data_IF_074829146271
#
_entry.id   IF_074829146271
#
_cell.length_a   1.000
_cell.length_b   1.000
_cell.length_c   1.000
_cell.angle_alpha   90.00
_cell.angle_beta   90.00
_cell.angle_gamma   90.00
#
_symmetry.space_group_name_H-M   'P 1'
#
loop_
_entity.id
_entity.type
_entity.pdbx_description
1 polymer ?
#
# COMPACT_ATOMS: atom_id res chain seq x y z
N UNK A 1 -5.78 -12.57 9.97
CA UNK A 1 -4.46 -12.40 9.29
C UNK A 1 -3.72 -12.63 10.23
N UNK A 2 -2.30 -13.56 9.77
CA UNK A 2 -1.30 -13.60 10.37
C UNK A 2 -0.67 -12.89 10.80
N UNK A 3 -0.22 -11.86 12.13
CA UNK A 3 0.35 -11.00 12.55
C UNK A 3 1.73 -11.26 11.87
N UNK A 4 2.68 -10.49 11.13
CA UNK A 4 4.09 -10.38 9.93
C UNK A 4 4.28 -10.98 9.20
N UNK A 5 3.02 -11.38 8.50
CA UNK A 5 2.96 -11.77 6.95
C UNK A 5 2.46 -10.73 5.59
N UNK A 6 3.07 -10.83 4.95
CA UNK A 6 2.72 -9.59 4.00
C UNK A 6 1.33 -8.93 3.51
N UNK A 7 0.99 -7.81 3.79
CA UNK A 7 -0.34 -6.57 4.41
C UNK A 7 -1.22 -7.19 2.96
N UNK A 8 -0.63 -7.02 1.71
CA UNK A 8 -1.32 -7.35 0.60
C UNK A 8 0.06 -7.28 -0.56
N UNK A 9 -0.81 -7.99 -1.71
CA UNK A 9 -0.16 -7.77 -2.99
C UNK A 9 -0.94 -7.54 -4.20
N UNK A 10 -0.61 -6.32 -4.66
CA UNK A 10 -1.25 -5.54 -5.33
C UNK A 10 -0.93 -5.26 -7.08
N UNK A 11 -0.08 -5.65 -7.31
CA UNK A 11 0.22 -5.92 -8.84
C UNK A 11 1.31 -7.03 -9.13
N UNK A 12 0.97 -7.66 -9.95
CA UNK A 12 2.24 -8.13 -10.98
C UNK A 12 3.48 -7.30 -11.38
N UNK A 13 4.55 -7.68 -10.94
CA UNK A 13 5.89 -7.17 -11.34
C UNK A 13 5.66 -6.36 -12.82
N UNK A 14 5.33 -7.02 -13.97
CA UNK A 14 5.21 -6.63 -15.02
C UNK A 14 4.50 -5.68 -15.50
N UNK A 15 3.63 -5.61 -14.49
CA UNK A 15 3.34 -3.67 -14.26
C UNK A 15 3.55 -2.23 -13.31
N UNK A 16 4.85 -2.90 -13.12
CA UNK A 16 5.18 -1.68 -11.88
C UNK A 16 7.07 -1.56 -13.07
N UNK A 17 7.27 -2.14 -14.27
CA UNK A 17 8.49 -1.79 -14.75
C UNK A 17 8.51 0.10 -14.80
N UNK A 18 9.59 0.62 -14.49
CA UNK A 18 9.52 2.03 -14.90
C UNK A 18 8.45 2.93 -13.97
N UNK A 19 7.35 2.40 -12.96
CA UNK A 19 6.66 2.80 -12.06
C UNK A 19 7.42 3.32 -10.93
N UNK A 20 7.02 4.42 -10.61
CA UNK A 20 7.14 5.24 -8.88
C UNK A 20 5.67 4.67 -8.83
N UNK A 21 6.07 4.12 -7.09
CA UNK A 21 5.06 3.79 -6.55
C UNK A 21 4.97 4.93 -5.19
N UNK A 22 4.16 5.39 -4.99
CA UNK A 22 3.81 6.32 -3.31
C UNK A 22 2.83 5.63 -2.67
N UNK A 23 3.54 5.09 -1.32
CA UNK A 23 1.94 5.13 -0.16
C UNK A 23 2.30 5.44 0.79
N UNK A 24 0.44 6.06 0.89
CA UNK A 24 0.67 6.59 2.79
C UNK A 24 -0.21 5.74 3.40
N UNK A 25 0.46 5.83 4.78
CA UNK A 25 -0.90 4.99 5.47
C UNK A 25 -1.48 5.75 6.44
N UNK A 26 -2.41 5.84 7.37
CA UNK A 26 -3.18 6.84 7.60
C UNK A 26 -4.19 5.43 8.96
N UNK A 27 -3.93 6.04 10.39
CA UNK A 27 -5.27 5.99 11.21
C UNK A 27 -6.06 6.58 10.94
N UNK A 28 -7.67 6.38 10.96
CA UNK A 28 -8.90 6.81 10.52
C UNK A 28 -9.36 7.20 12.22
N UNK A 29 -9.88 7.62 12.75
CA UNK A 29 -10.89 8.04 13.60
C UNK A 29 -12.54 7.54 13.18
N UNK A 30 -12.87 7.65 14.08
CA UNK A 30 -14.71 7.28 13.77
C UNK A 30 -15.14 8.12 13.20
N UNK A 31 -14.77 9.25 12.59
CA UNK A 31 -15.87 10.87 11.80
C UNK A 31 -14.53 10.24 10.59
N UNK A 32 -14.08 9.60 9.84
CA UNK A 32 -13.38 9.08 8.93
C UNK A 32 -11.99 10.36 9.04
N UNK A 33 -11.59 10.93 10.00
CA UNK A 33 -10.48 11.76 9.76
C UNK A 33 -8.93 11.37 10.21
N UNK A 34 -8.39 11.24 9.36
CA UNK A 34 -6.76 11.15 9.49
C UNK A 34 -6.45 11.56 11.29
N UNK A 35 -5.93 10.64 11.70
CA UNK A 35 -5.23 10.94 13.18
C UNK A 35 -4.05 10.89 13.08
N UNK A 36 -3.52 9.89 12.93
CA UNK A 36 -2.12 9.74 12.46
C UNK A 36 -1.55 9.28 11.00
N UNK A 37 -0.71 9.54 11.11
CA UNK A 37 0.27 8.93 9.59
C UNK A 37 0.95 8.20 10.00
N UNK A 38 1.12 6.88 9.73
CA UNK A 38 1.82 5.14 10.33
C UNK A 38 3.01 5.13 8.61
N UNK A 39 3.98 4.44 9.00
CA UNK A 39 4.64 4.17 8.26
C UNK A 39 4.68 2.80 8.05
N UNK A 40 5.06 2.42 6.71
CA UNK A 40 5.08 1.24 6.43
C UNK A 40 6.31 1.15 5.31
N UNK A 41 6.80 -0.16 5.17
CA UNK A 41 8.09 -0.11 4.82
C UNK A 41 7.33 -0.48 3.23
N UNK A 42 7.86 -0.09 1.81
CA UNK A 42 7.27 -0.45 0.55
C UNK A 42 8.40 -1.33 0.19
N UNK A 43 8.13 -2.56 -0.88
CA UNK A 43 9.02 -3.55 -1.50
C UNK A 43 8.60 -3.43 -2.80
N UNK A 44 9.23 -3.19 -4.20
CA UNK A 44 8.72 -4.16 -5.17
C UNK A 44 9.63 -4.84 -5.44
N UNK A 45 8.64 -6.13 -6.01
CA UNK A 45 9.97 -7.43 -6.17
C UNK A 45 9.18 -8.22 -7.19
N UNK A 46 10.00 -8.98 -7.84
CA UNK A 46 9.56 -9.65 -9.21
C UNK A 46 8.15 -10.35 -9.32
N UNK A 47 7.64 -10.75 -7.81
CA UNK A 47 6.29 -10.88 -7.51
C UNK A 47 5.52 -9.60 -8.06
N UNK A 48 5.64 -8.51 -7.15
CA UNK A 48 4.64 -7.14 -7.41
C UNK A 48 4.95 -6.05 -6.63
N UNK A 49 4.10 -5.15 -5.90
CA UNK A 49 4.36 -4.62 -5.11
C UNK A 49 3.57 -4.77 -3.91
N UNK A 50 4.50 -4.70 -2.57
CA UNK A 50 4.27 -5.06 -1.55
C UNK A 50 4.46 -4.47 -0.49
N UNK A 51 3.77 -4.71 0.34
CA UNK A 51 3.45 -3.19 1.57
C UNK A 51 3.46 -4.04 2.46
N UNK A 52 4.99 -4.16 3.76
CA UNK A 52 5.32 -4.39 4.18
C UNK A 52 5.58 -3.96 5.97
N UNK A 53 5.10 -4.38 7.29
CA UNK A 53 5.25 -3.70 8.63
C UNK A 53 6.08 -5.07 9.23
N UNK A 54 7.33 -4.79 9.60
CA UNK A 54 7.95 -6.15 11.14
C UNK A 54 6.97 -6.82 11.50
N UNK A 55 6.99 -7.60 11.66
CA UNK A 55 6.24 -8.46 13.57
C UNK A 55 5.96 -7.54 14.49
N UNK A 56 7.24 -7.11 14.58
CA UNK A 56 7.67 -6.39 16.15
C UNK A 56 6.67 -4.56 16.19
N UNK A 57 6.61 -4.24 14.42
CA UNK A 57 5.97 -3.03 14.49
C UNK A 57 4.87 -3.07 14.42
N UNK A 58 4.01 -4.49 13.62
CA UNK A 58 2.72 -4.51 13.24
C UNK A 58 2.04 -4.96 14.84
N UNK A 59 3.06 -5.19 16.12
CA UNK A 59 2.13 -5.67 17.46
C UNK A 59 2.25 -4.26 17.75
N UNK A 60 3.19 -3.17 17.28
CA UNK A 60 3.09 -1.98 18.41
C UNK A 60 1.44 -1.45 17.50
N UNK A 61 0.99 -1.64 16.47
CA UNK A 61 -0.04 -0.93 15.92
C UNK A 61 -1.35 -1.09 17.13
N UNK A 62 -1.72 0.04 17.49
CA UNK A 62 -3.29 0.21 18.26
C UNK A 62 -4.22 -0.37 17.54
N UNK A 63 -5.21 -1.11 18.55
CA UNK A 63 -6.67 -1.40 17.78
C UNK A 63 -7.30 -0.22 17.43
N UNK A 64 -7.89 -0.32 16.13
CA UNK A 64 -8.24 0.52 15.07
C UNK A 64 -8.33 0.29 13.62
N UNK A 65 -9.08 1.67 12.84
CA UNK A 65 -9.07 1.38 11.36
C UNK A 65 -7.79 2.51 10.92
N UNK A 66 -7.36 1.48 9.99
CA UNK A 66 -6.34 1.80 8.85
C UNK A 66 -6.80 2.33 7.16
N UNK A 67 -6.47 3.30 7.31
CA UNK A 67 -6.81 3.29 5.22
C UNK A 67 -5.12 3.77 4.98
N UNK A 68 -5.01 2.82 3.74
CA UNK A 68 -3.93 3.16 2.90
C UNK A 68 -4.41 3.46 1.46
N UNK A 69 -3.71 4.07 0.76
CA UNK A 69 -3.45 4.62 -0.46
C UNK A 69 -2.17 4.45 -1.28
N UNK A 70 -2.36 3.61 -1.95
CA UNK A 70 -0.83 3.30 -3.17
C UNK A 70 -1.37 4.33 -4.32
N UNK A 71 -0.59 4.95 -5.11
CA UNK A 71 -0.42 5.22 -6.29
C UNK A 71 0.67 5.07 -7.11
N UNK A 72 0.82 4.47 -8.23
CA UNK A 72 1.80 3.86 -9.34
C UNK A 72 1.17 4.95 -10.12
N UNK A 73 2.54 5.62 -10.41
CA UNK A 73 2.96 6.07 -11.42
C UNK A 73 3.89 5.83 -12.69
N UNK A 74 3.65 5.60 -14.28
CA UNK A 74 4.50 5.66 -15.03
C UNK A 74 5.17 6.71 -15.41
N UNK A 75 6.07 6.90 -16.28
CA UNK A 75 6.64 7.96 -16.65
C UNK A 75 6.33 7.69 -18.33
N UNK A 76 6.13 6.32 -18.98
CA UNK A 76 5.59 6.69 -20.49
C UNK A 76 4.05 6.26 -20.17
N UNK A 77 3.39 7.63 -21.08
CA UNK A 77 1.91 7.84 -21.54
C UNK A 77 1.55 6.98 -21.85
N UNK A 78 2.20 6.04 -22.86
CA UNK A 78 2.17 5.58 -23.72
C UNK A 78 2.69 3.27 -23.87
N UNK A 79 2.73 3.56 -22.16
CA UNK A 79 3.72 1.58 -22.20
C UNK A 79 1.90 1.38 -21.88
N UNK A 80 2.02 0.08 -22.99
CA UNK A 80 1.32 -0.91 -23.19
C UNK A 80 -0.43 -0.22 -23.69
N UNK A 81 -1.03 -0.15 -24.44
CA UNK A 81 -1.60 0.76 -24.72
C UNK A 81 -3.33 0.54 -24.52
N UNK A 82 -3.25 -0.49 -23.39
CA UNK A 82 -4.81 -0.74 -22.40
C UNK A 82 -4.26 -0.30 -20.62
N UNK A 83 -2.97 -0.12 -20.47
CA UNK A 83 -2.38 0.10 -19.09
C UNK A 83 -2.76 1.41 -18.61
N UNK A 84 -3.53 2.22 -17.75
CA UNK A 84 -3.37 3.40 -17.22
C UNK A 84 -2.04 4.03 -16.88
N UNK A 85 -1.88 5.25 -17.51
CA UNK A 85 -0.40 5.58 -17.10
C UNK A 85 -0.49 5.68 -15.72
N UNK A 86 -1.33 6.28 -14.84
CA UNK A 86 -1.79 6.30 -13.17
C UNK A 86 -2.77 5.60 -12.65
N UNK A 87 -2.50 4.19 -11.81
CA UNK A 87 -3.24 3.96 -10.87
C UNK A 87 -3.17 3.52 -9.78
N UNK A 88 -4.68 4.47 -8.97
CA UNK A 88 -4.96 4.35 -7.63
C UNK A 88 -5.35 3.51 -7.20
N UNK A 89 -5.14 2.94 -5.69
CA UNK A 89 -5.23 1.93 -4.94
C UNK A 89 -5.89 2.11 -3.78
N UNK A 90 -6.68 1.98 -2.95
CA UNK A 90 -7.14 2.18 -1.65
C UNK A 90 -8.20 1.55 -0.80
N UNK A 91 -7.77 0.91 0.49
CA UNK A 91 -7.87 0.02 1.20
C UNK A 91 -7.90 0.20 2.57
N UNK A 92 -8.84 -0.73 3.37
CA UNK A 92 -8.81 -0.42 4.59
C UNK A 92 -8.64 -1.41 5.45
N UNK A 93 -7.67 -1.29 6.35
CA UNK A 93 -7.18 -2.67 7.33
C UNK A 93 -8.00 -2.31 8.76
N UNK A 94 -8.85 -3.01 9.82
CA UNK A 94 -9.37 -3.68 11.08
C UNK A 94 -8.61 -4.14 11.93
N UNK A 95 -7.70 -3.28 12.64
CA UNK A 95 -6.85 -4.58 13.60
C UNK A 95 -7.73 -4.70 14.78
N UNK A 96 -8.03 -5.48 15.68
CA UNK A 96 -8.73 -5.25 16.95
C UNK A 96 -7.94 -5.73 18.17
#
# INVERSE_FOLDING_TARGET
>A
MRRGEDFAHFFESSDLENATVFCQFARVGSNRRQESKEYFETQIDLSGYWIRKSTMETDLLSPGTYQYDVLVKRNDPVWKTHVKNSIEYGGILVIE
#
